data_IF_226749135571
#
_entry.id   IF_226749135571
#
_cell.length_a   1.000
_cell.length_b   1.000
_cell.length_c   1.000
_cell.angle_alpha   90.00
_cell.angle_beta   90.00
_cell.angle_gamma   90.00
#
_symmetry.space_group_name_H-M   'P 1'
#
loop_
_entity.id
_entity.type
_entity.pdbx_description
1 polymer ?
#
# COMPACT_ATOMS: atom_id res chain seq x y z
N UNK A 1 67.43 -8.43 -20.64
CA UNK A 1 68.10 -9.72 -20.31
C UNK A 1 67.09 -10.15 -19.46
N UNK A 2 66.60 -11.38 -19.31
CA UNK A 2 66.19 -12.21 -20.45
C UNK A 2 66.02 -13.77 -19.86
N UNK A 3 64.67 -14.31 -20.00
CA UNK A 3 64.81 -16.07 -20.27
C UNK A 3 64.90 -16.71 -19.31
N UNK A 4 63.90 -17.85 -18.95
CA UNK A 4 63.34 -18.35 -20.11
C UNK A 4 62.30 -19.99 -19.38
N UNK A 5 60.96 -20.47 -19.40
CA UNK A 5 61.24 -21.59 -19.95
C UNK A 5 60.03 -22.01 -20.80
N UNK A 6 59.37 -22.61 -21.78
CA UNK A 6 58.33 -22.60 -22.63
C UNK A 6 58.10 -24.47 -21.78
N UNK A 7 56.47 -24.60 -22.35
CA UNK A 7 56.55 -25.63 -22.75
C UNK A 7 55.43 -25.71 -23.77
N UNK A 8 54.83 -26.47 -24.67
CA UNK A 8 54.12 -26.10 -25.93
C UNK A 8 53.11 -26.94 -26.06
N UNK A 9 52.51 -26.41 -27.52
CA UNK A 9 50.98 -26.71 -27.66
C UNK A 9 50.84 -28.15 -28.22
N UNK A 10 49.58 -28.45 -28.31
CA UNK A 10 49.46 -29.57 -28.90
C UNK A 10 48.01 -29.14 -29.96
N UNK A 11 48.24 -28.78 -31.05
CA UNK A 11 46.89 -28.70 -31.96
C UNK A 11 46.06 -30.24 -32.47
N UNK A 12 45.42 -30.66 -32.23
CA UNK A 12 44.66 -31.66 -33.51
C UNK A 12 43.58 -31.33 -34.37
N UNK A 13 43.95 -31.19 -35.38
CA UNK A 13 43.09 -31.20 -36.66
C UNK A 13 42.47 -32.59 -36.39
N UNK A 14 40.90 -33.00 -37.17
CA UNK A 14 40.32 -34.14 -37.24
C UNK A 14 39.23 -33.65 -38.24
N UNK A 15 39.12 -34.24 -39.03
CA UNK A 15 38.42 -34.42 -40.72
C UNK A 15 36.67 -33.95 -40.46
N UNK A 16 36.32 -33.11 -41.18
CA UNK A 16 35.15 -33.32 -42.00
C UNK A 16 34.94 -34.62 -42.71
N UNK A 17 33.19 -35.17 -42.70
CA UNK A 17 32.57 -36.58 -43.45
C UNK A 17 31.62 -35.50 -43.75
N UNK A 18 31.18 -35.46 -45.00
CA UNK A 18 29.94 -35.67 -45.82
C UNK A 18 29.45 -36.82 -45.69
N UNK A 19 28.31 -37.19 -45.25
CA UNK A 19 27.50 -38.11 -45.93
C UNK A 19 26.22 -37.79 -45.69
N UNK A 20 25.19 -38.21 -46.47
CA UNK A 20 23.87 -37.92 -47.11
C UNK A 20 22.69 -38.34 -46.52
N UNK A 21 21.53 -37.59 -46.14
CA UNK A 21 20.38 -38.54 -46.03
C UNK A 21 19.14 -36.95 -45.83
N UNK A 22 17.77 -37.86 -46.99
CA UNK A 22 16.92 -37.52 -47.98
C UNK A 22 16.68 -36.16 -47.28
N UNK A 23 15.42 -35.52 -48.92
CA UNK A 23 15.26 -34.61 -48.96
C UNK A 23 13.76 -35.01 -48.14
N UNK A 24 12.92 -33.77 -47.04
CA UNK A 24 11.93 -34.25 -46.57
C UNK A 24 10.63 -32.96 -46.91
N UNK A 25 9.65 -33.05 -47.63
CA UNK A 25 9.01 -31.58 -47.64
C UNK A 25 8.48 -31.24 -46.61
N UNK A 26 8.39 -30.14 -46.78
CA UNK A 26 7.46 -29.01 -45.53
C UNK A 26 6.67 -29.77 -45.51
N UNK A 27 5.62 -30.67 -44.31
CA UNK A 27 4.62 -30.74 -43.15
C UNK A 27 4.03 -28.87 -42.81
N UNK A 28 3.01 -28.62 -43.10
CA UNK A 28 2.88 -27.37 -42.39
C UNK A 28 1.84 -27.70 -40.83
N UNK A 29 3.23 -27.47 -40.07
CA UNK A 29 2.77 -27.93 -38.51
C UNK A 29 2.35 -26.51 -38.36
N UNK A 30 0.98 -26.36 -37.92
CA UNK A 30 -0.01 -25.52 -37.42
C UNK A 30 0.75 -25.19 -36.49
N UNK A 31 0.56 -23.67 -36.38
CA UNK A 31 1.43 -22.63 -35.10
C UNK A 31 0.37 -22.95 -33.87
N UNK A 32 1.30 -23.55 -32.76
CA UNK A 32 0.62 -23.91 -31.78
C UNK A 32 -0.28 -22.81 -31.09
N UNK A 33 -1.15 -23.20 -30.87
CA UNK A 33 -2.20 -22.28 -30.35
C UNK A 33 -1.68 -21.52 -28.92
N UNK A 34 -1.47 -19.96 -28.93
CA UNK A 34 -1.23 -19.25 -27.91
C UNK A 34 -2.06 -20.26 -26.54
N UNK A 35 -1.17 -20.61 -26.01
CA UNK A 35 -1.68 -20.81 -24.20
C UNK A 35 -0.79 -19.81 -23.85
N UNK A 36 -1.49 -18.72 -24.07
CA UNK A 36 -1.69 -17.32 -22.93
C UNK A 36 -2.43 -17.90 -21.93
N UNK A 37 -1.59 -19.12 -20.67
CA UNK A 37 -1.69 -18.96 -19.85
C UNK A 37 -0.50 -17.77 -18.95
N UNK A 38 -1.07 -16.94 -19.07
CA UNK A 38 -0.71 -15.39 -17.95
C UNK A 38 -1.91 -15.11 -16.66
N UNK A 39 -2.11 -16.37 -15.74
CA UNK A 39 -2.58 -15.48 -14.46
C UNK A 39 -1.62 -15.13 -13.96
N UNK A 40 -1.55 -13.53 -14.36
CA UNK A 40 -0.47 -12.36 -13.76
C UNK A 40 -1.74 -12.15 -12.29
N UNK A 41 -1.70 -13.28 -11.17
CA UNK A 41 -2.20 -12.25 -9.77
C UNK A 41 -2.04 -11.40 -9.51
N UNK A 42 -2.89 -10.79 -8.95
CA UNK A 42 -2.68 -9.13 -8.38
C UNK A 42 -1.87 -9.41 -7.24
N UNK A 43 -0.21 -9.30 -7.32
CA UNK A 43 0.60 -9.49 -6.83
C UNK A 43 0.18 -8.49 -5.04
N UNK A 44 -0.69 -6.88 -5.37
CA UNK A 44 -1.07 -6.44 -4.23
C UNK A 44 -2.54 -5.94 -4.40
N UNK A 45 -3.70 -6.17 -3.83
CA UNK A 45 -4.80 -6.29 -3.60
C UNK A 45 -5.83 -5.34 -2.47
N UNK A 46 -6.96 -5.73 -2.50
CA UNK A 46 -7.49 -5.11 -1.57
C UNK A 46 -7.97 -5.68 -0.39
N UNK A 47 -7.84 -5.48 0.93
CA UNK A 47 -8.06 -6.67 1.92
C UNK A 47 -8.99 -5.99 2.94
N UNK A 48 -10.14 -5.22 2.67
CA UNK A 48 -11.30 -4.37 3.50
C UNK A 48 -10.44 -2.98 3.69
N UNK A 49 -11.36 -2.58 4.57
CA UNK A 49 -10.95 -1.25 5.11
C UNK A 49 -11.36 -0.71 6.53
N UNK A 50 -10.66 -0.33 6.98
CA UNK A 50 -10.79 1.18 8.49
C UNK A 50 -12.05 1.33 8.83
N UNK A 51 -12.84 1.41 9.73
CA UNK A 51 -14.37 2.04 9.97
C UNK A 51 -14.25 3.17 10.29
N UNK A 52 -12.65 3.71 10.24
CA UNK A 52 -12.30 5.53 9.97
C UNK A 52 -11.13 5.51 9.17
N UNK A 53 -11.25 6.45 8.43
CA UNK A 53 -10.15 6.72 7.72
C UNK A 53 -9.28 7.65 8.57
N UNK A 54 -7.97 7.41 8.31
CA UNK A 54 -7.07 7.97 9.40
C UNK A 54 -5.58 8.30 8.76
N UNK A 55 -5.08 9.15 9.27
CA UNK A 55 -3.16 8.86 8.78
C UNK A 55 -2.25 8.83 10.18
N UNK A 56 -0.78 8.75 10.13
CA UNK A 56 -0.05 8.95 11.37
C UNK A 56 -0.84 8.08 12.78
N UNK A 57 -1.71 7.05 12.34
CA UNK A 57 -1.71 6.12 13.38
C UNK A 57 -0.57 5.19 13.33
N UNK A 58 -0.70 4.06 14.28
CA UNK A 58 -0.12 3.03 14.49
C UNK A 58 -0.98 1.37 14.13
N UNK A 59 -0.11 0.71 13.60
CA UNK A 59 -1.08 -0.70 13.73
C UNK A 59 -0.19 -1.60 14.04
N UNK A 60 -0.47 -2.58 15.31
CA UNK A 60 0.63 -3.68 15.83
C UNK A 60 -0.47 -4.80 15.75
N UNK A 61 0.49 -5.63 15.16
CA UNK A 61 -0.11 -7.25 14.75
C UNK A 61 0.27 -8.18 16.54
N UNK A 62 -0.88 -8.26 17.12
CA UNK A 62 -1.25 -9.12 18.21
C UNK A 62 -1.23 -10.67 18.28
N UNK A 63 -0.88 -11.03 18.87
CA UNK A 63 -0.43 -12.40 19.38
C UNK A 63 -1.39 -13.38 18.82
N UNK A 64 -2.99 -12.50 18.86
CA UNK A 64 -3.97 -13.35 18.30
C UNK A 64 -4.23 -13.41 16.59
N UNK A 65 -3.37 -12.45 15.98
CA UNK A 65 -3.25 -12.51 14.41
C UNK A 65 -4.31 -11.81 14.42
N UNK A 66 -4.69 -10.98 14.90
CA UNK A 66 -5.55 -9.55 14.63
C UNK A 66 -4.45 -8.45 14.79
N UNK A 67 -4.78 -7.59 14.06
CA UNK A 67 -4.16 -6.07 14.22
C UNK A 67 -4.65 -5.19 14.68
N UNK A 68 -4.56 -4.43 15.61
CA UNK A 68 -4.54 -3.60 16.90
C UNK A 68 -4.14 -2.07 16.01
N UNK A 69 -5.17 -1.37 15.57
CA UNK A 69 -5.04 0.03 14.85
C UNK A 69 -5.44 0.90 15.97
N UNK A 70 -4.81 2.04 16.24
CA UNK A 70 -4.83 3.15 17.50
C UNK A 70 -4.58 4.37 16.77
N UNK A 71 -5.77 5.07 17.37
CA UNK A 71 -5.28 7.10 17.27
C UNK A 71 -5.48 7.61 15.34
N UNK A 72 -4.81 8.64 15.26
CA UNK A 72 -4.25 8.79 14.26
C UNK A 72 -5.25 10.32 13.91
N UNK A 73 -5.46 10.95 12.78
CA UNK A 73 -5.80 12.39 12.30
C UNK A 73 -6.79 12.03 11.60
N UNK A 74 -8.11 12.14 11.59
CA UNK A 74 -9.51 12.26 11.30
C UNK A 74 -10.11 13.85 11.35
N UNK A 75 -9.73 14.22 10.13
CA UNK A 75 -9.44 15.78 10.22
C UNK A 75 -8.64 16.36 11.21
N UNK A 76 -9.09 16.23 12.61
CA UNK A 76 -8.36 16.20 14.29
C UNK A 76 -8.51 14.97 14.64
N UNK A 77 -7.29 14.98 15.67
CA UNK A 77 -6.70 13.56 16.25
C UNK A 77 -8.02 12.72 16.72
N UNK A 78 -7.86 11.73 16.74
CA UNK A 78 -9.33 10.35 17.00
C UNK A 78 -8.37 9.53 18.34
N UNK A 79 -9.29 9.75 19.11
CA UNK A 79 -9.21 8.27 20.79
C UNK A 79 -9.49 7.10 20.12
N UNK A 80 -10.25 6.63 19.10
CA UNK A 80 -10.64 5.79 18.10
C UNK A 80 -9.67 4.83 18.10
N UNK A 81 -9.87 3.24 18.32
CA UNK A 81 -9.25 1.90 17.85
C UNK A 81 -9.89 1.35 17.44
N UNK A 82 -9.34 0.15 16.16
CA UNK A 82 -10.05 -1.03 15.73
C UNK A 82 -9.27 -1.98 15.83
N UNK A 83 -9.51 -2.99 15.80
CA UNK A 83 -9.31 -4.50 15.69
C UNK A 83 -9.59 -5.44 14.24
N UNK A 84 -8.59 -4.95 13.45
CA UNK A 84 -8.73 -5.47 12.02
C UNK A 84 -8.52 -6.92 12.28
N UNK A 85 -9.28 -7.98 11.34
CA UNK A 85 -9.01 -9.28 11.38
C UNK A 85 -8.86 -9.66 9.73
N UNK A 86 -6.92 -10.22 9.89
CA UNK A 86 -6.70 -10.44 8.64
C UNK A 86 -7.28 -12.15 7.70
N UNK A 87 -8.18 -12.50 8.68
CA UNK A 87 -8.34 -13.71 7.94
C UNK A 87 -9.51 -13.44 7.33
N UNK A 88 -10.65 -12.78 8.21
CA UNK A 88 -11.75 -12.24 7.27
C UNK A 88 -11.85 -10.76 6.98
N UNK A 89 -10.67 -9.83 6.30
CA UNK A 89 -10.64 -9.06 5.83
C UNK A 89 -11.68 -7.80 7.05
N UNK A 90 -12.01 -8.08 7.64
CA UNK A 90 -12.69 -7.13 8.50
C UNK A 90 -12.04 -6.30 9.83
N UNK A 91 -12.84 -5.31 9.79
CA UNK A 91 -12.56 -4.39 11.29
C UNK A 91 -13.53 -3.96 12.16
N UNK A 92 -13.14 -3.98 13.49
CA UNK A 92 -14.52 -3.79 14.29
C UNK A 92 -13.73 -2.83 15.50
N UNK A 93 -14.90 -2.52 15.79
CA UNK A 93 -14.68 -1.36 16.89
C UNK A 93 -13.61 -1.89 17.79
N UNK A 94 -12.54 -1.39 18.79
CA UNK A 94 -11.87 -1.34 20.05
C UNK A 94 -12.31 -0.94 21.04
N UNK A 95 -11.87 -0.49 22.30
CA UNK A 95 -11.83 0.41 23.20
C UNK A 95 -11.27 1.85 22.98
N UNK A 96 -11.71 2.85 23.26
CA UNK A 96 -10.98 4.06 22.60
C UNK A 96 -9.91 4.28 23.38
N UNK A 97 -8.92 5.37 23.56
CA UNK A 97 -8.16 5.84 24.25
C UNK A 97 -8.84 6.89 25.30
N UNK A 98 -7.86 7.10 26.44
CA UNK A 98 -8.42 8.05 27.29
C UNK A 98 -8.05 9.68 26.49
N UNK A 99 -6.77 9.65 25.79
CA UNK A 99 -6.62 11.09 24.71
C UNK A 99 -6.72 10.61 23.64
N UNK A 100 -7.11 11.54 22.95
CA UNK A 100 -7.03 11.43 21.11
C UNK A 100 -5.51 12.04 21.12
N UNK A 101 -5.03 11.33 19.82
CA UNK A 101 -3.51 10.85 19.89
C UNK A 101 -3.36 10.56 18.32
N UNK A 102 -2.26 11.18 17.53
CA UNK A 102 -1.38 11.20 16.37
C UNK A 102 -0.10 11.08 16.77
N UNK A 103 0.81 10.40 15.60
CA UNK A 103 2.07 10.37 15.68
C UNK A 103 2.88 10.25 16.90
N UNK A 104 2.25 8.95 17.08
CA UNK A 104 2.20 8.28 18.77
C UNK A 104 3.88 7.27 18.37
N UNK A 105 4.18 6.28 19.42
CA UNK A 105 5.04 4.58 19.07
C UNK A 105 3.94 3.91 19.79
N UNK A 106 3.83 2.74 19.25
CA UNK A 106 3.22 1.75 19.66
C UNK A 106 4.51 0.29 19.81
N UNK A 107 4.37 -0.12 21.03
CA UNK A 107 5.36 -1.49 20.78
C UNK A 107 4.71 -2.09 21.55
N UNK A 108 4.93 -3.30 20.91
CA UNK A 108 4.55 -4.92 21.82
C UNK A 108 5.24 -5.05 22.71
N UNK A 109 5.02 -5.15 23.86
CA UNK A 109 5.38 -6.00 25.02
C UNK A 109 5.69 -7.17 24.98
N UNK A 110 6.70 -7.80 26.01
CA UNK A 110 7.06 -9.59 25.77
C UNK A 110 5.92 -9.90 26.27
N UNK A 111 5.50 -9.63 26.86
CA UNK A 111 3.75 -9.91 27.96
C UNK A 111 2.37 -10.27 26.34
N UNK A 112 3.05 -9.76 25.37
CA UNK A 112 1.69 -9.39 24.20
C UNK A 112 0.78 -7.99 24.10
N UNK A 113 0.91 -7.35 25.36
CA UNK A 113 0.04 -6.38 25.79
C UNK A 113 0.96 -4.77 24.31
N UNK A 114 0.08 -4.00 24.37
CA UNK A 114 1.02 -2.60 23.35
C UNK A 114 0.83 -1.26 24.02
N UNK A 115 2.10 -1.30 24.55
CA UNK A 115 2.26 0.53 25.09
C UNK A 115 2.46 1.81 23.74
N UNK A 116 1.37 2.04 24.31
CA UNK A 116 1.37 3.38 23.41
C UNK A 116 2.02 4.85 24.26
N UNK A 117 3.06 5.68 23.49
CA UNK A 117 3.59 6.38 23.76
C UNK A 117 3.40 7.97 23.35
N UNK A 118 2.99 8.78 24.49
CA UNK A 118 2.98 10.40 23.87
C UNK A 118 2.44 10.40 22.79
N UNK A 119 3.06 11.57 21.41
CA UNK A 119 2.24 11.74 20.60
C UNK A 119 1.70 13.10 20.27
N UNK A 120 0.89 13.63 19.13
CA UNK A 120 0.31 14.87 18.98
C UNK A 120 -1.14 14.70 19.85
N UNK A 121 -1.77 15.37 20.38
CA UNK A 121 -3.25 15.78 20.87
C UNK A 121 -3.98 16.52 20.53
N UNK A 122 -5.29 17.19 20.67
CA UNK A 122 -6.58 18.08 19.92
C UNK A 122 -5.68 19.27 20.60
N UNK A 123 -5.47 19.71 21.63
CA UNK A 123 -4.64 20.84 22.55
C UNK A 123 -2.96 20.85 22.64
N UNK A 124 -2.40 19.99 21.80
CA UNK A 124 -0.79 19.94 22.06
C UNK A 124 -0.38 19.09 22.13
N UNK A 125 1.23 18.73 22.37
CA UNK A 125 2.14 17.66 22.67
C UNK A 125 1.32 16.68 23.96
N UNK A 126 1.09 15.17 23.68
CA UNK A 126 1.07 14.38 25.15
C UNK A 126 2.64 14.02 26.11
N UNK A 127 2.22 13.52 26.93
CA UNK A 127 3.18 13.05 28.04
C UNK A 127 2.31 11.12 28.49
N UNK A 128 1.06 11.65 27.98
CA UNK A 128 0.56 10.67 29.03
C UNK A 128 1.01 9.39 27.65
N UNK A 129 0.59 8.00 28.87
CA UNK A 129 1.31 6.81 28.00
C UNK A 129 -0.20 5.55 28.13
N UNK A 130 -0.18 5.09 27.66
CA UNK A 130 -1.85 3.76 28.00
C UNK A 130 -0.75 2.37 27.55
N UNK A 131 -1.67 1.45 27.68
CA UNK A 131 -1.53 0.05 28.06
C UNK A 131 -2.25 -0.11 27.24
N UNK A 132 -2.34 -1.14 26.10
CA UNK A 132 -3.48 -2.45 25.40
C UNK A 132 -3.26 -3.41 26.03
N UNK A 133 -4.43 -3.81 26.61
CA UNK A 133 -4.35 -5.45 26.92
C UNK A 133 -5.06 -6.60 26.13
N UNK A 134 -4.90 -7.10 25.50
CA UNK A 134 -5.50 -7.91 24.12
C UNK A 134 -6.47 -9.06 25.11
N UNK A 135 -5.88 -9.74 25.80
CA UNK A 135 -6.80 -10.71 26.84
C UNK A 135 -7.96 -10.02 27.42
N UNK A 136 -8.16 -8.57 27.57
CA UNK A 136 -9.47 -8.01 28.38
C UNK A 136 -9.51 -7.29 27.17
N UNK A 137 -9.22 -6.86 26.06
CA UNK A 137 -9.61 -6.26 25.59
C UNK A 137 -9.73 -4.20 25.82
N UNK A 138 -9.13 -4.15 27.19
CA UNK A 138 -9.19 -2.76 27.56
C UNK A 138 -7.27 -2.09 28.00
N UNK A 139 -7.44 -0.77 27.51
CA UNK A 139 -6.62 0.26 27.78
C UNK A 139 -6.46 0.42 29.55
N UNK A 140 -5.10 0.23 29.91
CA UNK A 140 -4.53 0.82 31.22
C UNK A 140 -3.87 2.12 31.47
N UNK A 141 -3.76 3.14 32.21
CA UNK A 141 -3.20 4.69 32.54
C UNK A 141 -1.90 3.71 33.04
N UNK A 142 -0.84 4.40 32.03
CA UNK A 142 1.14 3.33 32.37
C UNK A 142 1.12 5.41 32.52
N UNK A 143 2.37 4.77 33.45
CA UNK A 143 3.14 6.29 34.29
C UNK A 143 3.70 6.97 32.62
N UNK A 144 3.04 8.66 32.90
CA UNK A 144 3.54 9.49 32.18
C UNK A 144 5.09 9.53 31.36
N UNK A 145 5.25 9.60 30.38
CA UNK A 145 6.55 9.98 30.02
C UNK A 145 7.12 10.87 30.31
N UNK A 146 8.49 11.22 31.24
CA UNK A 146 8.72 12.16 31.72
C UNK A 146 8.76 13.89 31.23
N UNK A 147 8.75 14.04 30.33
CA UNK A 147 8.41 14.86 28.80
C UNK A 147 7.53 14.74 28.05
N UNK A 148 7.03 15.61 26.80
CA UNK A 148 6.09 15.61 26.25
C UNK A 148 6.73 15.31 24.66
N UNK A 149 6.24 14.45 23.76
CA UNK A 149 7.07 13.82 22.47
C UNK A 149 6.30 13.33 21.33
N UNK A 150 6.69 13.78 20.11
CA UNK A 150 6.43 13.38 18.90
C UNK A 150 7.52 12.72 18.24
N UNK A 151 7.52 12.19 17.28
CA UNK A 151 8.54 11.33 16.37
C UNK A 151 9.70 10.68 17.09
N UNK A 152 9.40 10.46 18.25
CA UNK A 152 10.45 9.67 18.92
C UNK A 152 10.76 8.37 18.62
N UNK A 153 11.29 7.88 18.65
CA UNK A 153 11.46 6.35 18.63
C UNK A 153 11.56 5.35 20.11
N UNK A 154 10.72 4.37 19.92
CA UNK A 154 10.76 3.26 21.15
C UNK A 154 10.83 2.15 20.80
N UNK A 155 11.71 1.71 21.27
CA UNK A 155 12.60 0.24 21.19
C UNK A 155 12.63 -0.65 22.62
N UNK A 156 12.00 -1.96 22.24
CA UNK A 156 11.33 -2.85 23.40
C UNK A 156 13.17 -3.28 23.22
N UNK A 157 13.48 -3.27 24.93
CA UNK A 157 14.65 -3.92 24.52
C UNK A 157 14.67 -5.87 24.73
N UNK A 158 16.13 -6.25 24.90
CA UNK A 158 16.37 -7.71 25.52
C UNK A 158 15.61 -8.25 26.48
N UNK A 159 15.44 -7.10 27.63
CA UNK A 159 14.61 -7.63 29.13
C UNK A 159 13.32 -7.31 28.96
N UNK A 160 12.46 -6.59 28.05
CA UNK A 160 12.03 -6.26 28.61
C UNK A 160 11.47 -4.78 28.46
N UNK A 161 12.56 -4.02 28.87
CA UNK A 161 12.04 -2.86 28.95
C UNK A 161 11.58 -1.93 27.81
N UNK A 162 11.53 -0.72 27.67
CA UNK A 162 11.14 0.23 26.40
C UNK A 162 12.30 1.50 26.44
N UNK A 163 13.04 1.55 25.73
CA UNK A 163 13.61 2.62 25.42
C UNK A 163 13.20 4.12 24.86
N UNK A 164 13.06 5.35 24.82
CA UNK A 164 12.16 5.90 24.04
C UNK A 164 13.41 7.02 23.68
N UNK A 165 14.02 7.15 22.73
CA UNK A 165 14.58 8.13 22.68
C UNK A 165 14.32 9.47 21.33
N UNK A 166 15.07 10.26 21.01
CA UNK A 166 14.85 11.39 20.53
C UNK A 166 13.10 12.73 20.64
N UNK A 167 12.52 12.61 19.03
CA UNK A 167 11.60 13.18 19.11
C UNK A 167 11.61 14.59 18.77
N UNK A 168 10.10 15.37 18.98
CA UNK A 168 10.55 16.95 19.28
C UNK A 168 9.71 16.96 20.42
N UNK A 169 9.83 18.08 21.10
CA UNK A 169 9.00 18.46 22.73
C UNK A 169 9.46 19.79 23.01
N UNK A 170 8.87 20.30 23.94
CA UNK A 170 9.50 22.17 24.91
C UNK A 170 10.51 21.67 24.93
N UNK A 171 10.86 22.89 24.83
CA UNK A 171 12.68 23.53 25.44
C UNK A 171 13.09 22.46 26.27
N UNK A 172 14.23 21.96 25.61
CA UNK A 172 14.69 20.73 25.91
C UNK A 172 14.33 18.88 25.76
N UNK A 173 13.18 19.21 25.19
CA UNK A 173 12.41 18.11 25.19
C UNK A 173 13.37 16.91 23.66
N UNK A 174 14.24 17.23 23.43
CA UNK A 174 14.48 16.54 22.39
C UNK A 174 15.79 15.76 22.21
N UNK A 175 16.81 15.85 23.57
CA UNK A 175 17.65 15.03 24.21
C UNK A 175 17.44 14.17 25.18
N UNK A 176 16.79 14.64 26.01
CA UNK A 176 16.15 13.42 27.10
C UNK A 176 16.53 12.37 26.32
N UNK A 177 16.58 10.90 27.35
CA UNK A 177 15.96 9.58 26.91
C UNK A 177 15.73 8.87 27.84
N UNK A 178 14.45 8.37 28.38
CA UNK A 178 14.64 7.28 29.20
C UNK A 178 14.25 6.11 28.97
N UNK A 179 14.16 5.47 29.88
CA UNK A 179 13.94 3.74 29.95
C UNK A 179 12.49 3.64 30.71
N UNK A 180 11.33 3.04 30.26
CA UNK A 180 10.44 2.64 31.34
C UNK A 180 10.63 0.49 31.01
N UNK A 181 10.31 0.64 32.63
CA UNK A 181 9.80 -0.70 32.99
C UNK A 181 8.25 -1.34 33.30
N UNK A 182 8.08 -1.86 32.46
CA UNK A 182 6.52 -2.35 32.32
C UNK A 182 6.37 -3.25 33.55
N UNK A 183 7.13 -3.73 34.24
CA UNK A 183 6.74 -4.46 35.44
C UNK A 183 6.41 -3.58 36.91
N UNK A 184 7.41 -2.41 36.92
CA UNK A 184 6.82 -1.31 38.00
C UNK A 184 6.37 -0.08 37.42
N UNK A 185 6.12 -0.12 36.50
CA UNK A 185 5.36 1.20 35.66
C UNK A 185 6.15 2.14 36.02
N UNK A 186 7.54 1.93 35.78
CA UNK A 186 8.21 3.35 35.78
C UNK A 186 9.42 4.18 35.01
N UNK A 187 9.73 5.16 34.66
CA UNK A 187 10.53 5.51 34.01
C UNK A 187 11.80 6.25 34.62
N UNK A 188 13.43 6.23 34.21
CA UNK A 188 14.25 5.87 34.27
C UNK A 188 15.12 6.87 33.17
N UNK A 189 15.63 8.05 33.39
CA UNK A 189 16.39 9.00 32.32
C UNK A 189 17.55 7.82 32.30
N UNK A 190 18.08 7.80 30.98
CA UNK A 190 19.63 7.55 30.72
C UNK A 190 20.06 8.06 29.29
N UNK A 191 21.26 8.78 29.68
CA UNK A 191 21.98 9.12 28.91
C UNK A 191 21.39 10.20 28.19
N UNK A 192 21.91 11.04 27.13
CA UNK A 192 21.29 11.99 26.68
C UNK A 192 21.93 12.18 24.70
N UNK A 193 20.80 12.57 24.33
CA UNK A 193 21.71 12.90 22.57
C UNK A 193 22.16 14.33 23.04
N UNK A 194 22.93 14.30 21.67
CA UNK A 194 23.87 15.90 21.71
C UNK A 194 23.01 16.97 21.40
N UNK A 195 22.31 16.44 20.35
CA UNK A 195 21.22 17.58 20.08
C UNK A 195 19.68 17.19 19.78
N UNK A 196 18.68 17.53 19.82
CA UNK A 196 17.20 17.95 19.95
C UNK A 196 17.04 16.96 18.35
N UNK A 197 16.53 15.88 18.19
CA UNK A 197 16.30 15.91 16.66
C UNK A 197 14.77 14.59 16.50
N UNK A 198 13.96 14.82 15.83
CA UNK A 198 13.10 14.62 15.29
C UNK A 198 12.65 13.25 14.11
N UNK A 199 11.92 12.34 13.79
CA UNK A 199 11.88 11.78 12.74
C UNK A 199 13.06 10.84 12.62
N UNK A 200 13.82 9.93 13.69
CA UNK A 200 15.28 9.31 14.06
C UNK A 200 14.30 7.91 13.91
N UNK A 201 15.15 6.73 13.28
CA UNK A 201 15.02 5.35 13.13
C UNK A 201 15.68 4.87 14.50
N UNK A 202 15.31 3.73 14.93
CA UNK A 202 16.40 2.83 16.32
C UNK A 202 15.64 1.73 15.82
N UNK A 203 16.79 0.92 15.66
CA UNK A 203 16.85 -0.80 15.85
C UNK A 203 17.31 -1.29 17.05
N UNK A 204 17.17 -2.52 17.53
CA UNK A 204 18.32 -3.05 18.77
C UNK A 204 18.51 -3.93 17.82
N UNK A 205 19.59 -4.05 18.07
CA UNK A 205 21.21 -5.07 17.88
C UNK A 205 20.52 -6.68 18.07
N UNK A 206 21.40 -7.66 17.39
CA UNK A 206 21.82 -8.14 18.42
C UNK A 206 22.38 -8.93 19.19
N UNK A 207 22.79 -7.88 19.87
CA UNK A 207 24.16 -7.51 21.42
C UNK A 207 23.22 -6.90 22.25
N UNK A 208 22.18 -6.36 22.35
CA UNK A 208 21.04 -5.52 22.57
C UNK A 208 21.68 -3.94 22.73
N UNK A 209 22.32 -3.64 22.26
CA UNK A 209 22.44 -2.51 21.52
C UNK A 209 21.48 -1.68 21.10
N UNK A 210 21.67 -0.14 20.96
CA UNK A 210 20.25 -0.08 19.86
C UNK A 210 20.97 1.06 19.19
N UNK A 211 20.55 0.96 17.77
CA UNK A 211 21.26 1.82 16.63
C UNK A 211 20.00 2.87 16.65
N UNK A 212 20.46 4.21 16.86
CA UNK A 212 19.52 5.29 16.55
C UNK A 212 20.76 6.14 15.22
N UNK A 213 19.69 6.30 14.39
CA UNK A 213 20.06 7.09 13.15
C UNK A 213 19.15 8.59 12.27
N UNK A 214 20.10 8.91 12.09
CA UNK A 214 19.38 10.26 11.40
C UNK A 214 18.51 11.03 12.46
N UNK A 215 17.32 11.87 11.51
CA UNK A 215 16.27 12.93 12.37
C UNK A 215 16.52 14.05 12.02
N UNK A 216 16.86 14.26 10.62
CA UNK A 216 16.86 15.22 9.85
C UNK A 216 16.68 14.97 8.40
N UNK A 217 17.14 15.93 7.31
CA UNK A 217 17.16 16.25 6.22
C UNK A 217 18.88 16.00 5.70
N UNK A 218 19.33 16.57 6.88
CA UNK A 218 21.13 17.16 6.74
C UNK A 218 21.80 16.46 7.61
N UNK A 219 20.89 15.66 8.45
CA UNK A 219 22.05 14.72 9.37
C UNK A 219 22.13 13.16 9.31
N UNK A 220 23.73 12.70 8.83
CA UNK A 220 23.34 11.52 8.85
C UNK A 220 24.36 10.63 10.25
N UNK A 221 24.02 11.82 11.34
CA UNK A 221 24.46 11.08 12.76
C UNK A 221 23.86 9.13 12.61
N UNK A 222 24.60 8.77 13.49
CA UNK A 222 24.72 7.64 13.49
C UNK A 222 25.22 7.58 14.90
N UNK A 223 24.56 6.59 15.96
CA UNK A 223 24.94 6.78 17.60
C UNK A 223 24.62 4.83 18.63
N UNK A 224 25.22 4.22 19.01
CA UNK A 224 25.24 3.28 19.57
C UNK A 224 24.37 3.81 21.40
N UNK A 225 23.26 3.19 21.44
CA UNK A 225 23.22 3.13 23.16
C UNK A 225 23.83 2.02 23.65
N UNK A 226 24.03 2.10 24.58
CA UNK A 226 24.59 0.69 25.39
C UNK A 226 24.02 0.62 26.55
N UNK A 227 22.95 -0.57 26.87
CA UNK A 227 22.02 -0.60 28.10
C UNK A 227 22.97 -0.74 29.40
N UNK A 228 24.06 -1.26 29.48
CA UNK A 228 24.85 -1.72 30.95
C UNK A 228 24.94 0.16 31.43
N UNK A 229 25.40 0.80 30.58
CA UNK A 229 26.12 1.76 31.01
C UNK A 229 25.24 3.30 31.05
N UNK A 230 23.84 2.76 29.99
CA UNK A 230 23.18 4.10 29.50
C UNK A 230 24.12 4.92 28.88
N UNK A 231 25.17 5.10 28.06
CA UNK A 231 26.09 5.59 27.58
C UNK A 231 25.91 5.24 25.99
N UNK A 232 25.79 6.73 25.23
CA UNK A 232 25.84 6.78 23.51
C UNK A 232 27.14 6.90 23.00
N UNK A 233 27.70 6.05 22.09
CA UNK A 233 28.74 5.88 21.66
C UNK A 233 28.52 6.51 19.88
N UNK A 234 29.19 7.46 19.06
CA UNK A 234 29.02 8.06 18.09
C UNK A 234 29.64 6.83 17.17
N UNK A 235 29.01 6.31 15.90
CA UNK A 235 29.26 5.22 15.41
C UNK A 235 29.99 5.95 13.83
N UNK A 236 30.35 5.26 13.07
CA UNK A 236 30.47 6.04 11.41
C UNK A 236 29.19 6.08 10.94
N UNK A 237 28.88 7.67 10.53
CA UNK A 237 27.58 8.24 9.85
C UNK A 237 27.51 7.39 8.41
N UNK A 238 25.89 7.89 8.65
CA UNK A 238 25.19 7.24 7.23
C UNK A 238 26.01 8.21 5.76
N UNK A 239 25.83 7.50 4.77
CA UNK A 239 26.36 7.37 3.53
C UNK A 239 25.20 8.84 2.79
N UNK A 240 24.26 8.70 3.64
CA UNK A 240 22.66 9.44 3.37
C UNK A 240 22.54 10.15 4.47
N UNK A 241 22.37 11.45 4.18
CA UNK A 241 20.94 12.09 5.99
C UNK A 241 19.98 11.91 5.56
N UNK A 242 18.95 11.56 6.54
CA UNK A 242 17.87 10.74 6.22
C UNK A 242 16.79 10.92 7.65
N UNK A 243 15.62 11.22 7.49
CA UNK A 243 14.82 11.48 8.27
C UNK A 243 13.39 10.47 8.37
N UNK A 244 12.50 10.07 8.94
CA UNK A 244 11.07 8.72 8.41
C UNK A 244 11.64 8.20 7.97
N UNK A 245 13.13 7.70 8.18
CA UNK A 245 13.53 6.24 7.42
C UNK A 245 12.91 5.43 8.00
N UNK A 246 13.40 3.98 7.86
CA UNK A 246 13.17 2.78 8.90
C UNK A 246 14.43 1.99 8.69
N UNK A 247 15.15 1.52 9.89
CA UNK A 247 16.26 0.82 9.90
C UNK A 247 15.74 -1.02 10.53
N UNK A 248 16.46 -1.60 9.66
CA UNK A 248 15.75 -3.44 9.75
C UNK A 248 17.34 -4.09 10.32
N UNK A 249 17.08 -4.70 11.36
CA UNK A 249 18.24 -5.63 11.56
C UNK A 249 17.91 -7.29 10.64
N UNK A 250 18.99 -7.19 9.95
CA UNK A 250 18.99 -8.32 8.78
C UNK A 250 19.86 -9.92 9.39
N UNK A 251 19.56 -11.17 9.50
CA UNK A 251 19.51 -12.16 9.51
C UNK A 251 21.38 -12.57 9.89
N UNK A 252 21.95 -11.55 9.25
CA UNK A 252 23.48 -11.16 8.65
C UNK A 252 24.45 -10.57 10.19
N UNK A 253 22.97 -9.84 11.00
CA UNK A 253 23.60 -8.95 12.26
C UNK A 253 23.60 -7.57 11.57
N UNK A 254 23.85 -7.20 10.11
CA UNK A 254 24.03 -5.80 9.30
C UNK A 254 22.56 -5.14 9.84
N UNK A 255 22.70 -3.47 9.54
CA UNK A 255 21.53 -3.22 9.71
C UNK A 255 20.83 -2.43 8.45
N UNK A 256 19.96 -3.22 7.81
CA UNK A 256 19.57 -2.13 6.69
C UNK A 256 18.54 -0.77 6.94
N UNK A 257 19.33 0.62 6.12
CA UNK A 257 18.65 1.77 6.30
C UNK A 257 18.13 1.84 4.69
N UNK A 258 16.68 2.22 4.92
CA UNK A 258 15.87 2.33 3.55
C UNK A 258 15.03 3.90 3.96
N UNK A 259 14.65 4.33 3.01
CA UNK A 259 13.56 5.12 2.97
C UNK A 259 14.33 6.51 2.71
N UNK A 260 13.04 7.93 3.15
CA UNK A 260 13.46 9.43 2.41
C UNK A 260 14.01 9.96 1.07
N UNK A 261 15.15 8.72 0.45
CA UNK A 261 15.86 8.55 -0.82
C UNK A 261 16.11 7.61 -1.43
N UNK A 262 16.22 7.32 -2.39
CA UNK A 262 16.24 6.00 -3.09
C UNK A 262 17.61 4.91 -2.61
N UNK A 263 18.71 5.43 -2.57
CA UNK A 263 20.17 5.01 -1.95
C UNK A 263 19.29 4.26 -0.89
N UNK A 264 19.53 2.84 -0.72
CA UNK A 264 19.68 2.35 0.64
C UNK A 264 21.48 1.81 0.99
N UNK A 265 21.34 1.39 2.36
CA UNK A 265 22.50 1.30 2.52
C UNK A 265 22.57 0.67 3.82
N UNK A 266 24.09 -0.66 4.09
CA UNK A 266 23.92 -1.50 5.12
C UNK A 266 24.64 -0.66 6.56
N UNK A 267 24.40 -0.32 7.68
CA UNK A 267 25.45 -0.78 8.83
C UNK A 267 25.65 -2.37 9.22
N UNK A 268 27.16 -2.00 9.48
CA UNK A 268 28.26 -3.65 9.78
C UNK A 268 28.29 -3.23 11.28
N UNK A 269 28.32 -3.57 12.38
CA UNK A 269 28.35 -3.35 13.85
C UNK A 269 29.99 -3.98 13.95
N UNK A 270 30.54 -4.83 13.35
CA UNK A 270 31.69 -5.15 13.45
C UNK A 270 33.15 -4.24 12.81
N UNK A 271 32.89 -3.80 12.03
CA UNK A 271 33.28 -3.12 11.08
C UNK A 271 33.21 -1.92 11.39
N UNK A 272 31.87 -1.25 12.00
CA UNK A 272 31.63 0.01 12.07
C UNK A 272 31.56 0.81 10.90
N UNK A 273 31.22 0.49 9.74
CA UNK A 273 31.18 1.26 8.86
C UNK A 273 29.58 0.79 8.04
N UNK A 274 29.68 2.55 6.88
CA UNK A 274 27.98 2.03 6.29
C UNK A 274 28.40 1.86 4.82
N UNK A 275 28.10 0.80 3.98
CA UNK A 275 27.98 0.03 2.47
C UNK A 275 26.88 0.48 1.91
N UNK A 276 26.92 1.20 0.83
CA UNK A 276 25.57 1.16 0.03
C UNK A 276 25.04 0.20 -0.91
N UNK A 277 23.81 -0.40 -0.72
CA UNK A 277 23.16 -1.68 -1.50
C UNK A 277 22.86 -1.07 -2.67
N UNK A 278 21.74 -1.79 -3.29
CA UNK A 278 20.85 -1.31 -4.40
C UNK A 278 20.28 -0.26 -4.03
N UNK A 279 19.82 0.45 -5.34
CA UNK A 279 18.93 1.81 -5.07
C UNK A 279 17.40 0.72 -5.07
N UNK A 280 16.21 1.87 -4.54
CA UNK A 280 14.71 1.45 -5.17
C UNK A 280 14.67 2.03 -6.18
N UNK A 281 13.71 1.80 -7.12
CA UNK A 281 13.40 2.35 -8.33
C UNK A 281 12.73 3.54 -8.11
N UNK A 282 12.06 4.36 -7.03
CA UNK A 282 11.43 5.56 -6.81
C UNK A 282 11.86 5.87 -5.20
N UNK A 283 11.47 6.96 -4.86
CA UNK A 283 12.18 7.89 -3.51
C UNK A 283 10.51 7.36 -2.85
N UNK A 284 10.69 6.67 -1.71
CA UNK A 284 9.89 6.55 -0.48
C UNK A 284 9.88 7.37 0.53
N UNK A 285 9.51 8.52 0.68
CA UNK A 285 9.45 9.17 1.47
C UNK A 285 9.14 8.33 3.43
N UNK A 286 7.60 8.99 3.36
CA UNK A 286 6.82 9.02 4.54
C UNK A 286 6.06 7.34 4.63
N UNK A 287 6.79 6.18 3.86
CA UNK A 287 6.82 5.02 4.16
C UNK A 287 7.29 4.50 4.79
N UNK A 288 6.44 3.21 5.65
CA UNK A 288 7.03 2.26 6.62
C UNK A 288 7.34 1.35 6.08
N UNK A 289 8.84 0.48 5.94
CA UNK A 289 8.81 -0.72 4.95
C UNK A 289 8.60 -1.75 6.39
N UNK A 290 8.43 -3.19 6.33
CA UNK A 290 8.42 -4.01 7.16
C UNK A 290 8.92 -5.49 6.68
N UNK A 291 9.58 -5.78 7.74
CA UNK A 291 10.39 -7.07 7.34
C UNK A 291 9.42 -8.07 7.22
N UNK A 292 9.12 -9.24 6.28
CA UNK A 292 8.54 -9.89 6.50
C UNK A 292 9.19 -11.09 7.20
N UNK A 293 8.37 -12.26 7.92
CA UNK A 293 8.96 -13.30 8.14
C UNK A 293 10.23 -14.35 7.26
N UNK A 294 9.98 -14.54 6.23
CA UNK A 294 11.44 -14.81 4.98
C UNK A 294 12.96 -13.70 5.03
N UNK A 295 12.75 -12.58 5.92
CA UNK A 295 13.91 -11.76 5.91
C UNK A 295 13.54 -10.91 5.01
N UNK A 296 12.78 -11.30 3.90
CA UNK A 296 12.67 -9.84 2.91
C UNK A 296 12.07 -8.45 3.38
N UNK A 297 12.01 -7.42 2.75
CA UNK A 297 11.46 -6.13 3.26
C UNK A 297 10.72 -5.73 1.97
N UNK A 298 9.63 -5.41 2.48
CA UNK A 298 9.08 -4.65 1.43
C UNK A 298 8.21 -3.23 2.12
N UNK A 299 8.37 -2.22 1.19
CA UNK A 299 8.12 -0.69 1.03
C UNK A 299 7.25 -0.37 0.02
N UNK A 300 6.11 0.21 0.38
CA UNK A 300 5.19 0.63 -0.68
C UNK A 300 4.80 2.24 -0.21
N UNK A 301 4.32 2.87 -1.60
CA UNK A 301 4.23 4.39 -1.31
C UNK A 301 4.58 5.23 -0.81
N UNK A 302 4.29 5.91 0.63
CA UNK A 302 4.83 6.84 1.02
C UNK A 302 5.13 8.49 0.54
N UNK A 303 4.24 8.45 -0.91
CA UNK A 303 4.20 9.87 -1.60
C UNK A 303 2.77 10.02 -1.81
N UNK A 304 2.45 11.22 -2.38
CA UNK A 304 0.81 11.39 -2.76
C UNK A 304 0.49 11.08 -4.21
N UNK A 305 1.77 10.71 -4.81
CA UNK A 305 1.93 10.09 -6.53
C UNK A 305 2.34 8.66 -6.51
N UNK A 306 3.10 8.04 -5.47
CA UNK A 306 3.62 6.97 -5.60
C UNK A 306 2.73 5.74 -5.18
N UNK A 307 2.90 4.79 -6.01
CA UNK A 307 1.98 3.78 -5.51
C UNK A 307 3.13 2.39 -5.57
N UNK A 308 4.21 2.63 -6.24
CA UNK A 308 5.47 1.35 -6.51
C UNK A 308 5.46 0.66 -5.00
N UNK A 309 4.84 -0.88 -5.47
CA UNK A 309 5.84 -1.69 -4.20
C UNK A 309 7.24 -1.87 -4.23
N UNK A 310 7.68 -2.24 -3.54
CA UNK A 310 9.48 -2.78 -3.81
C UNK A 310 9.69 -3.70 -2.75
N UNK A 311 10.76 -4.94 -3.13
CA UNK A 311 10.68 -5.90 -2.04
C UNK A 311 11.76 -5.75 -2.38
N UNK A 312 13.01 -6.25 -0.90
CA UNK A 312 14.81 -6.33 -0.97
C UNK A 312 14.85 -8.10 -0.55
N UNK A 313 15.42 -8.51 -1.64
CA UNK A 313 16.12 -9.71 -0.83
C UNK A 313 17.72 -9.36 -0.43
N UNK A 314 17.52 -9.64 0.89
CA UNK A 314 18.75 -9.60 1.84
C UNK A 314 19.86 -10.56 1.10
N UNK A 315 19.85 -11.68 0.76
CA UNK A 315 20.67 -12.79 0.01
C UNK A 315 21.32 -11.89 -1.13
N UNK A 316 20.66 -11.39 -1.60
CA UNK A 316 21.12 -10.75 -3.07
C UNK A 316 21.79 -9.26 -3.05
N UNK A 317 21.17 -8.71 -1.67
CA UNK A 317 21.23 -6.84 -1.72
C UNK A 317 20.41 -6.04 -2.73
N UNK A 318 19.32 -6.78 -3.59
CA UNK A 318 19.03 -6.58 -4.20
C UNK A 318 17.47 -5.55 -4.49
N UNK A 319 16.86 -4.88 -4.62
CA UNK A 319 15.44 -4.53 -4.71
C UNK A 319 14.67 -5.09 -6.31
N UNK A 320 13.54 -4.83 -6.05
CA UNK A 320 12.85 -5.30 -6.87
C UNK A 320 11.43 -4.82 -7.03
N UNK A 321 10.62 -4.22 -7.93
CA UNK A 321 9.39 -3.61 -8.19
C UNK A 321 8.23 -4.93 -8.11
N UNK A 322 7.76 -4.91 -7.58
CA UNK A 322 6.40 -5.98 -7.13
C UNK A 322 4.99 -5.40 -7.51
N UNK A 323 4.74 -4.09 -7.73
CA UNK A 323 3.48 -4.02 -8.04
C UNK A 323 3.10 -2.23 -8.17
N UNK A 324 2.06 -2.43 -7.81
CA UNK A 324 1.48 -1.17 -7.52
C UNK A 324 0.09 -1.26 -6.76
N UNK A 325 0.17 -0.49 -5.47
CA UNK A 325 -1.06 -0.11 -4.75
C UNK A 325 -1.81 0.30 -5.63
N UNK A 326 -3.54 0.22 -5.27
CA UNK A 326 -4.55 0.85 -6.11
C UNK A 326 -4.65 2.14 -5.74
N UNK A 327 -4.05 2.88 -4.59
CA UNK A 327 -4.30 4.12 -4.44
C UNK A 327 -2.86 4.47 -3.76
N UNK A 328 -2.58 5.61 -4.53
CA UNK A 328 -1.35 6.05 -3.22
C UNK A 328 -1.45 6.87 -2.04
N UNK A 329 -0.71 6.24 -1.06
CA UNK A 329 -0.97 6.56 0.36
C UNK A 329 0.73 6.35 1.03
N UNK A 330 0.64 7.90 2.05
CA UNK A 330 1.20 8.62 2.52
C UNK A 330 1.10 8.39 4.48
N UNK A 331 1.88 8.46 4.90
CA UNK A 331 1.99 8.55 6.60
C UNK A 331 0.89 7.07 6.95
N UNK A 332 0.64 5.89 6.50
CA UNK A 332 0.09 4.73 6.56
C UNK A 332 1.29 3.59 7.09
N UNK A 333 0.79 2.97 8.48
CA UNK A 333 1.60 1.64 8.89
C UNK A 333 1.80 0.53 8.40
N UNK A 334 2.51 -0.04 8.24
CA UNK A 334 2.43 -1.84 7.33
C UNK A 334 2.52 -2.66 8.08
N UNK A 335 1.97 -3.42 8.14
CA UNK A 335 2.23 -4.77 9.37
C UNK A 335 2.43 -6.25 8.00
N UNK A 336 3.94 -7.03 8.37
CA UNK A 336 3.75 -8.23 8.40
C UNK A 336 2.89 -9.55 9.05
N UNK A 337 2.10 -10.36 8.39
CA UNK A 337 1.54 -11.26 8.92
C UNK A 337 2.28 -12.27 9.01
N UNK A 338 2.22 -13.66 9.79
CA UNK A 338 3.37 -15.06 9.98
C UNK A 338 3.16 -15.57 8.60
N UNK A 339 1.84 -15.50 8.18
CA UNK A 339 1.40 -15.88 6.41
C UNK A 339 2.64 -15.63 5.53
N UNK A 340 3.67 -14.02 5.67
CA UNK A 340 4.11 -13.61 4.71
C UNK A 340 2.77 -12.23 4.33
N UNK A 341 2.17 -12.62 4.04
CA UNK A 341 1.42 -11.23 3.71
C UNK A 341 1.28 -10.02 4.69
N UNK A 342 1.82 -8.73 3.39
CA UNK A 342 1.77 -7.66 4.13
C UNK A 342 0.78 -6.60 3.75
N UNK A 343 0.26 -5.98 4.93
CA UNK A 343 -0.75 -5.18 5.05
C UNK A 343 -0.36 -3.61 4.85
N UNK A 344 -1.29 -2.81 4.24
CA UNK A 344 -1.29 -1.56 4.11
C UNK A 344 -2.23 -0.70 4.72
N UNK A 345 -2.32 0.23 5.84
CA UNK A 345 -3.46 0.42 6.56
C UNK A 345 -3.78 1.48 6.43
N UNK A 346 -4.25 2.56 5.70
CA UNK A 346 -4.99 4.24 6.16
C UNK A 346 -3.63 4.66 5.26
N UNK A 347 -3.57 5.24 5.81
CA UNK A 347 -2.69 7.03 5.42
C UNK A 347 -3.62 8.35 4.97
N UNK A 348 -2.97 9.12 4.58
CA UNK A 348 -3.42 10.08 3.33
C UNK A 348 -2.99 9.70 1.88
N UNK A 349 -4.33 10.09 1.18
CA UNK A 349 -3.52 9.98 -0.26
C UNK A 349 -4.65 11.16 -0.99
N UNK A 350 -4.94 11.23 -1.82
CA UNK A 350 -5.40 12.41 -3.25
C UNK A 350 -6.74 12.26 -3.03
N UNK A 351 -7.21 13.22 -3.04
CA UNK A 351 -8.83 13.14 -3.92
C UNK A 351 -8.71 13.46 -4.90
N UNK A 352 -9.76 13.11 -6.22
CA UNK A 352 -10.60 13.48 -7.37
C UNK A 352 -9.85 14.86 -7.32
N UNK A 353 -10.12 16.14 -6.70
CA UNK A 353 -9.56 17.31 -6.95
C UNK A 353 -8.10 17.88 -6.42
N UNK A 354 -7.38 16.51 -6.12
CA UNK A 354 -5.89 17.04 -5.11
C UNK A 354 -6.06 17.13 -4.15
N UNK A 355 -6.96 17.54 -3.58
CA UNK A 355 -6.81 17.76 -2.08
C UNK A 355 -6.16 16.40 -0.91
N UNK A 356 -5.36 16.54 -0.18
CA UNK A 356 -5.42 15.55 0.85
C UNK A 356 -6.25 14.91 1.79
N UNK A 357 -6.67 13.37 1.70
CA UNK A 357 -7.96 13.17 2.10
C UNK A 357 -7.18 12.03 3.06
N UNK A 358 -7.50 11.71 4.00
CA UNK A 358 -7.56 10.54 5.03
C UNK A 358 -8.63 9.12 4.04
N UNK A 359 -7.64 8.31 4.46
CA UNK A 359 -8.12 6.94 3.42
C UNK A 359 -8.49 5.61 4.42
N UNK A 360 -9.32 4.94 4.53
CA UNK A 360 -9.77 3.98 5.13
C UNK A 360 -9.22 2.60 4.82
N UNK A 361 -9.10 2.46 3.43
CA UNK A 361 -8.70 1.33 2.45
C UNK A 361 -7.57 0.41 3.33
N UNK A 362 -7.67 -0.73 3.40
CA UNK A 362 -6.54 -1.68 3.31
C UNK A 362 -6.54 -2.37 2.12
N UNK A 363 -4.63 -2.72 1.88
CA UNK A 363 -4.42 -3.50 0.76
C UNK A 363 -3.59 -4.09 1.23
N UNK A 364 -3.39 -5.19 0.83
CA UNK A 364 -2.74 -6.13 1.17
C UNK A 364 -1.73 -7.12 -0.18
N UNK A 365 -0.18 -6.94 -0.08
CA UNK A 365 0.52 -7.76 -0.60
C UNK A 365 0.84 -9.49 -0.25
N UNK A 366 0.95 -10.22 -1.68
CA UNK A 366 0.72 -11.29 -0.83
C UNK A 366 1.38 -12.16 -2.32
N UNK A 367 2.57 -13.03 -2.18
CA UNK A 367 3.55 -12.95 -3.57
C UNK A 367 3.01 -14.48 -3.30
N UNK A 368 2.05 -15.54 -2.38
CA UNK A 368 1.57 -16.40 -3.11
C UNK A 368 -0.16 -16.35 -3.61
N UNK A 369 -0.47 -14.82 -3.70
CA UNK A 369 -1.64 -14.97 -4.50
C UNK A 369 -1.67 -15.84 -5.72
N UNK A 370 -2.73 -16.22 -5.82
CA UNK A 370 -3.04 -17.07 -7.22
C UNK A 370 -4.18 -16.40 -7.63
N UNK A 371 -4.56 -15.54 -8.57
CA UNK A 371 -5.75 -15.40 -9.56
C UNK A 371 -6.29 -15.57 -10.59
N UNK A 372 -7.90 -16.17 -10.88
CA UNK A 372 -7.66 -17.04 -11.73
C UNK A 372 -8.27 -15.53 -12.87
N UNK A 373 -8.22 -14.83 -13.58
CA UNK A 373 -8.37 -13.92 -14.34
C UNK A 373 -10.05 -14.42 -15.09
N UNK A 374 -11.06 -13.90 -14.71
CA UNK A 374 -12.15 -13.98 -15.19
C UNK A 374 -12.13 -13.53 -16.82
N UNK A 375 -13.20 -13.88 -17.73
CA UNK A 375 -13.16 -13.89 -18.74
C UNK A 375 -14.10 -12.52 -19.45
N UNK A 376 -14.30 -12.11 -20.51
CA UNK A 376 -15.17 -10.81 -21.20
C UNK A 376 -16.63 -11.72 -21.42
N UNK A 377 -16.59 -13.07 -21.59
CA UNK A 377 -18.03 -13.49 -21.37
C UNK A 377 -18.48 -14.04 -19.74
N UNK A 378 -17.72 -14.44 -18.96
CA UNK A 378 -17.76 -14.48 -17.91
C UNK A 378 -18.69 -12.97 -17.24
N UNK A 379 -18.37 -12.11 -17.51
CA UNK A 379 -18.53 -10.78 -17.14
C UNK A 379 -19.84 -10.32 -17.93
N UNK A 380 -20.11 -10.95 -19.45
CA UNK A 380 -21.28 -10.45 -19.98
C UNK A 380 -21.25 -9.55 -21.11
N UNK A 381 -19.68 -9.75 -21.32
CA UNK A 381 -19.23 -7.78 -21.88
C UNK A 381 -18.68 -8.74 -23.46
N UNK A 382 -18.85 -8.01 -24.48
CA UNK A 382 -18.13 -8.32 -25.55
C UNK A 382 -18.07 -7.37 -26.87
N UNK A 383 -18.01 -5.79 -26.16
CA UNK A 383 -16.34 -5.19 -27.18
C UNK A 383 -15.74 -4.59 -25.64
N UNK A 384 -14.98 -3.35 -26.35
CA UNK A 384 -13.81 -3.19 -25.46
C UNK A 384 -13.13 -3.64 -24.73
N UNK A 385 -12.25 -2.89 -23.59
CA UNK A 385 -11.55 -2.94 -22.51
C UNK A 385 -11.89 -3.57 -21.42
N UNK A 386 -11.55 -4.33 -20.49
CA UNK A 386 -12.14 -4.78 -19.02
C UNK A 386 -11.33 -4.77 -18.57
N UNK A 387 -11.54 -5.00 -17.03
CA UNK A 387 -10.71 -5.47 -15.74
C UNK A 387 -10.47 -6.90 -15.62
N UNK A 388 -9.55 -7.53 -15.76
CA UNK A 388 -9.35 -9.02 -15.93
C UNK A 388 -9.99 -9.53 -14.45
N UNK A 389 -9.77 -8.65 -13.11
CA UNK A 389 -10.22 -8.67 -11.79
C UNK A 389 -9.02 -9.04 -10.97
N UNK A 390 -7.39 -9.90 -11.79
CA UNK A 390 -6.17 -9.97 -11.13
C UNK A 390 -5.23 -8.65 -11.83
N UNK A 391 -5.69 -7.23 -11.71
CA UNK A 391 -4.31 -6.49 -12.27
C UNK A 391 -4.35 -5.76 -14.13
N UNK A 392 -4.77 -6.78 -14.45
CA UNK A 392 -4.74 -6.87 -15.92
C UNK A 392 -5.70 -6.45 -16.62
N UNK A 393 -5.96 -6.20 -17.69
CA UNK A 393 -7.29 -6.01 -18.70
C UNK A 393 -7.54 -7.13 -20.01
N UNK A 394 -9.02 -7.18 -20.20
CA UNK A 394 -8.90 -8.13 -21.17
C UNK A 394 -9.56 -7.45 -22.41
N UNK A 395 -9.44 -7.47 -23.69
CA UNK A 395 -10.12 -6.92 -24.73
C UNK A 395 -11.22 -7.97 -25.14
N UNK A 396 -12.35 -7.39 -25.21
CA UNK A 396 -13.49 -8.20 -25.41
C UNK A 396 -14.29 -8.03 -26.38
N UNK A 397 -13.53 -7.40 -27.46
CA UNK A 397 -13.50 -7.46 -29.44
C UNK A 397 -13.80 -5.93 -29.13
N UNK A 398 -14.32 -5.78 -30.88
CA UNK A 398 -15.12 -4.53 -31.40
C UNK A 398 -16.53 -4.73 -31.72
N UNK A 399 -17.36 -3.96 -31.84
CA UNK A 399 -18.87 -4.46 -32.27
C UNK A 399 -18.95 -4.34 -34.03
N UNK A 400 -19.65 -5.03 -34.16
CA UNK A 400 -20.22 -4.76 -36.13
C UNK A 400 -20.02 -3.50 -36.86
N UNK A 401 -20.53 -3.56 -38.20
CA UNK A 401 -20.98 -2.23 -38.58
C UNK A 401 -22.53 -2.02 -38.02
N UNK A 402 -23.01 -0.95 -37.47
CA UNK A 402 -23.97 -0.30 -37.12
C UNK A 402 -24.21 -0.59 -35.96
N UNK A 403 -22.89 -0.55 -35.26
CA UNK A 403 -23.20 -1.13 -33.74
C UNK A 403 -22.05 -0.16 -33.24
N UNK A 404 -22.70 0.05 -31.68
CA UNK A 404 -21.78 0.73 -30.19
C UNK A 404 -21.25 0.49 -29.65
N UNK A 405 -20.23 0.34 -28.93
CA UNK A 405 -19.72 -0.10 -27.57
C UNK A 405 -20.21 0.41 -26.62
N UNK A 406 -21.62 0.53 -25.63
CA UNK A 406 -21.76 1.12 -24.53
C UNK A 406 -21.80 0.15 -22.93
N UNK A 407 -21.20 0.42 -22.31
CA UNK A 407 -20.79 0.11 -21.40
C UNK A 407 -19.92 -1.52 -21.40
N UNK A 408 -19.31 -1.55 -22.14
CA UNK A 408 -18.81 -2.44 -23.09
C UNK A 408 -19.94 -4.23 -23.45
N UNK A 409 -20.84 -3.35 -23.90
CA UNK A 409 -21.81 -4.56 -24.29
C UNK A 409 -22.05 -3.85 -25.77
N UNK A 410 -22.13 -4.57 -26.80
CA UNK A 410 -22.63 -4.00 -28.18
C UNK A 410 -23.82 -3.91 -27.99
N UNK A 411 -24.37 -2.74 -28.68
CA UNK A 411 -25.85 -2.44 -28.74
C UNK A 411 -25.79 -1.55 -30.40
N UNK A 412 -27.42 -1.74 -31.15
CA UNK A 412 -27.50 -1.35 -32.20
C UNK A 412 -27.60 0.47 -31.66
N UNK A 413 -27.59 1.23 -32.54
CA UNK A 413 -27.28 2.85 -32.54
C UNK A 413 -28.75 2.99 -32.63
N UNK A 414 -29.68 4.38 -32.18
CA UNK A 414 -30.77 4.62 -32.50
C UNK A 414 -30.67 5.49 -33.53
N UNK A 415 -31.35 5.39 -34.43
CA UNK A 415 -31.05 6.44 -35.58
C UNK A 415 -30.96 7.77 -35.44
N UNK A 416 -29.64 7.88 -36.02
CA UNK A 416 -29.24 9.70 -35.75
C UNK A 416 -30.04 10.68 -36.39
N UNK A 417 -31.19 10.47 -37.20
CA UNK A 417 -32.31 11.08 -37.47
C UNK A 417 -33.57 10.55 -37.17
N UNK A 418 -34.45 10.98 -36.49
CA UNK A 418 -35.85 10.13 -36.60
C UNK A 418 -37.02 11.07 -37.73
N UNK A 419 -37.62 10.71 -38.67
CA UNK A 419 -38.03 10.84 -39.62
C UNK A 419 -39.45 12.13 -39.28
N UNK A 420 -39.18 12.38 -38.02
CA UNK A 420 -39.98 13.37 -37.03
C UNK A 420 -40.33 13.17 -35.97
N UNK A 421 -40.44 14.09 -35.09
CA UNK A 421 -40.74 13.78 -33.57
C UNK A 421 -41.85 13.07 -32.78
N UNK A 422 -41.64 12.34 -31.55
CA UNK A 422 -42.60 12.07 -30.36
C UNK A 422 -44.11 13.16 -30.50
N UNK A 423 -43.99 14.02 -30.73
CA UNK A 423 -45.25 15.28 -30.48
C UNK A 423 -45.96 15.55 -31.72
N UNK A 424 -45.83 14.98 -32.79
CA UNK A 424 -45.97 15.39 -34.08
C UNK A 424 -46.71 13.77 -34.86
N UNK A 425 -47.75 13.68 -35.47
CA UNK A 425 -47.95 12.46 -36.07
C UNK A 425 -47.61 12.45 -37.52
N UNK A 426 -47.02 11.29 -37.97
CA UNK A 426 -46.03 11.22 -39.49
C UNK A 426 -46.41 9.46 -39.69
N UNK A 427 -45.01 9.61 -40.28
CA UNK A 427 -45.01 8.21 -40.87
C UNK A 427 -44.29 7.10 -39.67
N UNK A 428 -44.14 5.77 -40.04
CA UNK A 428 -43.78 5.24 -39.04
C UNK A 428 -41.96 5.49 -38.36
N UNK A 429 -42.70 5.67 -36.87
CA UNK A 429 -41.01 6.47 -36.05
C UNK A 429 -40.34 4.96 -35.51
N UNK A 430 -39.24 4.95 -35.51
CA UNK A 430 -38.66 3.83 -35.29
C UNK A 430 -38.29 3.63 -33.68
N UNK A 431 -38.53 2.31 -33.22
CA UNK A 431 -38.36 1.77 -31.89
C UNK A 431 -37.06 2.30 -31.27
N UNK A 432 -36.16 2.44 -32.62
CA UNK A 432 -34.59 3.08 -31.96
C UNK A 432 -34.78 4.98 -31.39
N UNK A 433 -35.71 5.30 -32.18
CA UNK A 433 -35.71 6.65 -31.78
C UNK A 433 -35.25 7.42 -30.94
N UNK A 434 -36.31 7.25 -29.54
CA UNK A 434 -35.59 7.40 -28.29
C UNK A 434 -36.58 6.08 -26.92
N UNK A 435 -35.92 6.86 -26.09
CA UNK A 435 -36.76 5.98 -24.81
C UNK A 435 -38.12 5.81 -24.97
N UNK A 436 -38.51 6.89 -24.72
CA UNK A 436 -40.24 7.17 -25.16
C UNK A 436 -40.82 6.08 -25.88
N UNK A 437 -40.71 6.05 -27.51
CA UNK A 437 -40.64 5.77 -28.78
C UNK A 437 -40.56 4.19 -28.00
N UNK A 438 -39.45 3.46 -27.59
CA UNK A 438 -39.27 1.93 -27.40
C UNK A 438 -40.55 1.87 -25.92
N UNK A 439 -40.83 2.79 -25.29
CA UNK A 439 -41.99 2.28 -23.82
C UNK A 439 -43.25 2.45 -24.85
N UNK A 440 -43.66 3.10 -25.68
CA UNK A 440 -44.92 3.02 -26.63
C UNK A 440 -45.00 1.48 -27.29
N UNK A 441 -43.74 1.42 -28.04
CA UNK A 441 -43.91 0.21 -28.84
C UNK A 441 -44.27 -0.81 -28.32
N UNK A 442 -43.79 -1.21 -27.20
CA UNK A 442 -43.74 -2.25 -26.14
C UNK A 442 -44.97 -2.57 -25.79
N UNK A 443 -45.64 -1.31 -25.56
CA UNK A 443 -47.59 -1.67 -25.05
C UNK A 443 -48.44 -1.67 -26.49
N UNK A 444 -48.08 -0.60 -27.18
CA UNK A 444 -48.92 -0.87 -28.28
C UNK A 444 -48.31 -1.08 -29.59
N UNK A 445 -48.00 -2.30 -30.07
CA UNK A 445 -47.16 -2.84 -31.47
C UNK A 445 -47.69 -1.91 -32.69
N UNK A 446 -48.92 -1.63 -32.76
CA UNK A 446 -49.20 -0.92 -33.78
C UNK A 446 -48.80 0.33 -34.11
N UNK A 447 -48.40 1.05 -33.04
CA UNK A 447 -47.50 2.31 -33.14
C UNK A 447 -46.29 2.70 -34.06
N UNK A 448 -45.57 1.75 -33.78
CA UNK A 448 -44.39 1.36 -34.62
C UNK A 448 -44.17 0.29 -35.79
N UNK A 449 -45.28 -0.48 -35.83
CA UNK A 449 -45.45 -1.78 -36.92
C UNK A 449 -46.44 -0.95 -38.13
N UNK A 450 -47.29 -0.49 -38.05
CA UNK A 450 -48.33 -0.06 -38.74
C UNK A 450 -48.64 1.78 -39.13
N UNK A 451 -48.36 2.82 -37.95
CA UNK A 451 -48.53 4.20 -37.84
C UNK A 451 -48.22 4.72 -37.29
N UNK A 452 -46.98 5.67 -36.94
CA UNK A 452 -47.44 7.03 -35.60
C UNK A 452 -48.43 7.77 -35.68
N UNK A 453 -49.90 7.41 -35.26
CA UNK A 453 -50.40 8.59 -35.28
C UNK A 453 -51.17 9.34 -33.94
N UNK A 454 -52.67 10.04 -33.87
CA UNK A 454 -52.63 10.47 -32.27
C UNK A 454 -53.03 10.10 -31.84
N UNK A 455 -53.28 8.67 -31.50
CA UNK A 455 -53.78 7.77 -30.62
C UNK A 455 -52.17 7.37 -29.88
N UNK A 456 -51.07 7.00 -30.93
CA UNK A 456 -49.63 6.83 -30.60
C UNK A 456 -49.09 8.25 -29.74
N UNK A 457 -49.25 9.28 -30.30
CA UNK A 457 -49.06 10.68 -29.20
C UNK A 457 -49.66 10.90 -28.06
N UNK A 458 -50.88 10.57 -27.94
CA UNK A 458 -51.15 11.01 -26.90
C UNK A 458 -50.98 9.28 -25.58
N UNK A 459 -50.63 8.26 -26.19
CA UNK A 459 -50.11 7.22 -25.32
C UNK A 459 -48.70 7.70 -24.76
N UNK A 460 -47.60 8.39 -25.81
CA UNK A 460 -46.71 8.97 -25.91
C UNK A 460 -46.50 9.87 -24.19
N UNK A 461 -47.98 10.84 -25.00
CA UNK A 461 -47.97 11.84 -23.71
C UNK A 461 -48.39 11.19 -22.31
N UNK A 462 -48.73 10.25 -22.40
CA UNK A 462 -49.53 9.91 -21.09
C UNK A 462 -48.47 8.73 -20.48
N UNK A 463 -47.72 8.33 -21.50
CA UNK A 463 -46.49 7.27 -20.17
C UNK A 463 -45.02 7.77 -20.66
N UNK A 464 -44.65 8.77 -20.97
CA UNK A 464 -43.73 9.43 -21.27
C UNK A 464 -44.14 10.83 -20.91
N UNK A 465 -43.99 11.58 -19.24
CA UNK A 465 -43.71 12.88 -19.26
C UNK A 465 -42.75 13.27 -19.79
N UNK A 466 -42.94 13.85 -21.38
CA UNK A 466 -41.97 14.39 -22.35
C UNK A 466 -41.19 15.69 -22.03
N UNK A 467 -40.82 15.94 -21.58
CA UNK A 467 -39.31 17.38 -21.46
C UNK A 467 -38.53 17.45 -22.80
N UNK A 468 -39.11 17.72 -23.61
CA UNK A 468 -38.09 17.90 -24.96
C UNK A 468 -38.45 19.12 -25.78
N UNK A 469 -37.76 20.73 -26.01
CA UNK A 469 -38.08 21.33 -25.94
C UNK A 469 -38.89 21.63 -27.88
N UNK A 470 -40.14 22.00 -27.56
CA UNK A 470 -40.99 21.89 -28.67
C UNK A 470 -42.19 21.20 -28.69
N UNK A 471 -42.30 20.40 -27.96
CA UNK A 471 -44.21 19.88 -27.31
C UNK A 471 -44.23 20.83 -26.39
N UNK A 472 -45.04 22.39 -26.97
CA UNK A 472 -46.12 22.93 -26.50
C UNK A 472 -47.11 22.64 -25.76
N UNK A 473 -46.57 22.70 -24.43
CA UNK A 473 -47.98 22.23 -23.54
C UNK A 473 -49.07 23.32 -23.38
N UNK A 474 -49.94 23.45 -24.23
CA UNK A 474 -51.04 24.61 -23.75
C UNK A 474 -52.26 23.72 -23.80
N UNK A 475 -52.98 23.92 -22.41
CA UNK A 475 -54.35 23.90 -22.79
C UNK A 475 -55.41 24.42 -23.69
#
# INVERSE_FOLDING_TARGET
MSLSHWKSWVVVPLLLCFACSPEVAPTEAEAPAVEASQSSALIVGPAGSLLTARYQHTATLLPNGKVLVVGGGTPTETASTELYDPVTATSSSGPSLSAARRSHTATQLQDGSVLIVAGIGPSGLLASVERYQPSTNTWTAAAPLPRVSYGHSATLLTDGRVLVAGGVGGVGGGTAVHVYTPATNTWVATGSLPTAMGFQSAVRLADGRVLLTGGGATTSLAQLWTPSTGAWTVVAPMNSARSDHTLHLLSSGKVLAVGSVQLSEQYDPATNLWTNTSNTAVTHFSAPSVMRPDGSILLAGGSYSNTTVELYSPTTGLWSTMGALTQSRKNHPTVALPSGRVLFLGGTGTSSSGSMVPVASIEAFDLNSTCTPTTCAAQGKNCGTISNGCGGTLTCGTCGSGQTCTNNVCGTTAPLSCTHDVCTTGGLLSTGCNACTRTVCAQDAYCCASAWDSACVREANSWCVISQPGCGVSP
#
